data_IF_628991648535
#
_entry.id   IF_628991648535
#
_cell.length_a   1.000
_cell.length_b   1.000
_cell.length_c   1.000
_cell.angle_alpha   90.00
_cell.angle_beta   90.00
_cell.angle_gamma   90.00
#
_symmetry.space_group_name_H-M   'P 1'
#
loop_
_entity.id
_entity.type
_entity.pdbx_description
1 polymer ?
#
# COMPACT_ATOMS: atom_id res chain seq x y z
N UNK A 1 -12.42 -5.62 -15.73
CA UNK A 1 -13.39 -5.46 -14.89
C UNK A 1 -12.92 -4.96 -13.41
N UNK A 2 -13.09 -4.00 -13.15
CA UNK A 2 -12.29 -3.08 -11.45
C UNK A 2 -13.11 -3.60 -10.55
N UNK A 3 -13.17 -4.99 -10.21
CA UNK A 3 -14.01 -5.47 -9.45
C UNK A 3 -13.14 -6.67 -8.29
N UNK A 4 -13.57 -6.59 -6.72
CA UNK A 4 -13.14 -8.03 -6.36
C UNK A 4 -14.78 -8.90 -6.27
N UNK A 5 -13.89 -9.94 -6.71
CA UNK A 5 -14.42 -11.47 -7.30
C UNK A 5 -14.67 -12.19 -5.42
N UNK A 6 -15.36 -13.04 -5.32
CA UNK A 6 -15.53 -14.11 -4.06
C UNK A 6 -15.98 -15.53 -4.42
N UNK A 7 -16.03 -16.60 -3.91
CA UNK A 7 -16.39 -17.48 -3.76
C UNK A 7 -17.66 -17.76 -3.08
N UNK A 8 -18.71 -18.44 -4.00
CA UNK A 8 -19.94 -18.82 -2.94
C UNK A 8 -20.05 -19.23 -1.79
N UNK A 9 -19.34 -20.03 -1.38
CA UNK A 9 -18.76 -19.91 0.03
C UNK A 9 -18.45 -19.12 1.64
N UNK A 10 -18.70 -17.88 1.03
CA UNK A 10 -18.43 -16.69 1.49
C UNK A 10 -19.18 -15.52 1.70
N UNK A 11 -20.10 -15.20 2.56
CA UNK A 11 -20.90 -14.08 2.64
C UNK A 11 -20.21 -12.66 2.79
N UNK A 12 -20.50 -11.94 1.62
CA UNK A 12 -19.89 -10.62 1.63
C UNK A 12 -20.14 -9.58 2.14
N UNK A 13 -19.99 -8.81 3.56
CA UNK A 13 -20.98 -7.62 3.92
C UNK A 13 -20.50 -6.54 3.90
N UNK A 14 -20.89 -5.65 3.49
CA UNK A 14 -20.16 -4.13 3.42
C UNK A 14 -20.41 -3.67 4.68
N UNK A 15 -19.26 -3.20 5.25
CA UNK A 15 -19.21 -2.64 6.77
C UNK A 15 -18.85 -0.69 6.54
N UNK A 16 -19.33 -0.25 7.91
CA UNK A 16 -18.92 1.51 7.55
C UNK A 16 -17.26 1.36 6.98
N UNK A 17 -16.69 0.87 7.38
CA UNK A 17 -14.85 1.17 7.02
C UNK A 17 -14.66 -0.52 6.53
N UNK A 18 -14.82 -0.79 5.57
CA UNK A 18 -14.38 -1.97 4.72
C UNK A 18 -15.59 -2.98 4.35
N UNK A 19 -14.81 -4.25 4.58
CA UNK A 19 -15.72 -5.63 4.28
C UNK A 19 -15.71 -6.65 5.35
N UNK A 20 -16.56 -7.01 5.69
CA UNK A 20 -16.53 -8.84 6.23
C UNK A 20 -16.84 -9.76 5.58
N UNK A 21 -15.93 -10.55 5.82
CA UNK A 21 -16.41 -11.86 5.01
C UNK A 21 -16.38 -13.17 6.03
N UNK A 22 -17.57 -13.90 5.60
CA UNK A 22 -17.80 -14.91 6.78
C UNK A 22 -18.08 -16.31 6.39
N UNK A 23 -17.48 -17.35 6.43
CA UNK A 23 -17.97 -18.16 5.67
C UNK A 23 -18.91 -19.12 6.15
N UNK A 24 -20.00 -19.02 4.98
CA UNK A 24 -21.25 -19.97 4.96
C UNK A 24 -20.76 -21.32 5.64
N UNK A 25 -20.13 -22.26 5.30
CA UNK A 25 -20.01 -23.11 5.26
C UNK A 25 -18.89 -23.52 6.17
N UNK A 26 -17.99 -24.35 6.66
CA UNK A 26 -17.25 -25.27 7.47
C UNK A 26 -15.68 -24.94 5.71
N UNK A 27 -14.90 -24.92 6.11
CA UNK A 27 -13.99 -25.00 4.76
C UNK A 27 -13.38 -26.38 4.62
N UNK A 28 -13.25 -26.98 3.76
CA UNK A 28 -12.46 -28.84 3.64
C UNK A 28 -11.16 -28.35 3.15
N UNK A 29 -11.06 -27.23 2.09
CA UNK A 29 -9.83 -27.19 1.20
C UNK A 29 -9.39 -25.76 1.17
N UNK A 30 -8.42 -25.54 0.50
CA UNK A 30 -7.51 -24.03 0.33
C UNK A 30 -8.46 -23.02 -0.40
N UNK A 31 -9.19 -22.74 0.09
CA UNK A 31 -10.30 -21.41 -1.61
C UNK A 31 -9.92 -20.18 -1.45
N UNK A 32 -10.18 -19.35 -2.32
CA UNK A 32 -9.57 -17.79 -2.11
C UNK A 32 -11.26 -17.55 -1.68
N UNK A 33 -11.19 -16.53 -0.62
CA UNK A 33 -12.25 -15.87 0.22
C UNK A 33 -12.73 -14.76 -1.21
N UNK A 34 -11.50 -13.88 -1.39
CA UNK A 34 -11.85 -12.54 -2.04
C UNK A 34 -10.14 -12.38 -2.86
N UNK A 35 -10.71 -11.87 -4.29
CA UNK A 35 -9.52 -11.40 -5.20
C UNK A 35 -9.77 -10.21 -6.27
N UNK A 36 -8.90 -10.02 -6.22
CA UNK A 36 -9.24 -8.58 -7.54
C UNK A 36 -8.10 -9.33 -8.93
N UNK A 37 -8.20 -8.87 -10.29
CA UNK A 37 -7.24 -9.18 -11.21
C UNK A 37 -6.82 -7.61 -11.62
N UNK A 38 -5.71 -8.10 -12.03
CA UNK A 38 -5.24 -6.37 -12.32
C UNK A 38 -4.61 -6.96 -13.41
N UNK A 39 -4.50 -6.46 -14.87
CA UNK A 39 -3.83 -6.61 -15.94
C UNK A 39 -2.65 -6.38 -15.94
N UNK A 40 -1.45 -7.09 -16.28
CA UNK A 40 -0.13 -6.30 -16.16
C UNK A 40 0.09 -5.83 -17.47
N UNK A 41 1.11 -4.49 -18.01
CA UNK A 41 1.28 -4.24 -19.12
C UNK A 41 3.08 -4.01 -18.78
N UNK A 42 3.11 -3.90 -20.31
CA UNK A 42 4.77 -4.15 -20.28
C UNK A 42 5.87 -3.27 -19.01
N UNK A 43 4.76 -2.30 -18.96
CA UNK A 43 5.82 -1.09 -18.47
C UNK A 43 5.92 -1.65 -16.53
N UNK A 44 5.19 -2.83 -16.22
CA UNK A 44 5.61 -3.39 -14.88
C UNK A 44 6.16 -4.53 -14.70
N UNK A 45 7.15 -4.78 -16.06
CA UNK A 45 7.33 -6.05 -16.08
C UNK A 45 8.57 -5.93 -15.51
N UNK A 46 9.50 -6.66 -14.71
CA UNK A 46 10.62 -6.13 -13.55
C UNK A 46 10.65 -5.74 -12.43
N UNK A 47 9.01 -4.95 -12.53
CA UNK A 47 9.16 -4.05 -10.78
C UNK A 47 8.42 -5.21 -10.01
N UNK A 48 8.65 -4.54 -8.92
CA UNK A 48 8.35 -5.29 -7.34
C UNK A 48 7.01 -4.67 -7.66
N UNK A 49 5.97 -5.62 -6.68
CA UNK A 49 4.35 -5.27 -6.16
C UNK A 49 4.54 -5.75 -5.09
N UNK A 50 4.06 -4.63 -4.13
CA UNK A 50 3.36 -4.76 -2.57
C UNK A 50 1.90 -4.83 -2.54
N UNK A 51 1.72 -5.87 -1.81
CA UNK A 51 0.13 -6.17 -1.01
C UNK A 51 0.53 -5.64 -0.22
N UNK A 52 -0.63 -4.65 0.40
CA UNK A 52 -0.57 -4.28 1.70
C UNK A 52 -2.33 -4.27 2.27
N UNK A 53 -2.94 -4.72 3.74
CA UNK A 53 -3.90 -4.74 3.64
C UNK A 53 -4.30 -4.50 5.55
N UNK A 54 -5.21 -3.81 6.01
CA UNK A 54 -5.16 -3.35 7.35
C UNK A 54 -6.88 -3.99 7.86
N UNK A 55 -6.37 -5.38 8.63
CA UNK A 55 -7.25 -6.57 8.95
C UNK A 55 -7.70 -5.88 10.31
N UNK A 56 -9.46 -5.54 10.74
CA UNK A 56 -9.63 -5.49 11.55
C UNK A 56 -9.58 -6.87 12.55
N UNK A 57 -9.95 -7.92 11.68
CA UNK A 57 -10.59 -8.99 12.61
C UNK A 57 -10.14 -9.95 12.19
N UNK A 58 -9.20 -10.96 12.35
CA UNK A 58 -9.29 -12.80 11.70
C UNK A 58 -9.21 -13.69 12.40
N UNK A 59 -9.14 -15.17 11.77
CA UNK A 59 -8.94 -16.19 12.16
C UNK A 59 -7.44 -16.90 11.76
N UNK A 60 -7.50 -17.93 12.31
CA UNK A 60 -5.99 -18.79 12.12
C UNK A 60 -5.79 -19.18 11.12
N UNK A 61 -6.67 -19.10 9.86
CA UNK A 61 -7.21 -20.26 8.53
C UNK A 61 -6.94 -18.79 7.36
N UNK A 62 -6.95 -17.52 7.55
CA UNK A 62 -6.92 -16.64 6.74
C UNK A 62 -5.64 -16.01 6.44
N UNK A 63 -5.43 -15.71 5.15
CA UNK A 63 -4.08 -15.96 4.42
C UNK A 63 -3.93 -14.83 2.84
N UNK A 64 -2.66 -14.03 2.92
CA UNK A 64 -2.53 -13.16 2.14
C UNK A 64 -1.70 -13.61 1.10
N UNK A 65 -1.55 -13.84 -0.44
CA UNK A 65 -1.04 -13.72 -1.44
C UNK A 65 -0.89 -12.77 -2.74
N UNK A 66 0.06 -13.04 -3.92
CA UNK A 66 0.42 -12.62 -4.50
C UNK A 66 0.59 -13.50 -5.81
N UNK A 67 -0.65 -13.69 -7.03
CA UNK A 67 0.02 -14.51 -8.15
C UNK A 67 0.42 -13.69 -9.38
N UNK A 68 1.42 -14.18 -10.21
CA UNK A 68 1.38 -13.85 -11.61
C UNK A 68 0.87 -14.87 -11.95
N UNK A 69 0.46 -14.29 -13.54
CA UNK A 69 -0.46 -15.10 -14.26
C UNK A 69 0.48 -15.29 -15.62
N UNK A 70 0.23 -16.14 -16.56
CA UNK A 70 0.44 -15.80 -18.19
C UNK A 70 -0.81 -15.54 -18.75
N UNK A 71 -0.35 -15.75 -20.11
CA UNK A 71 -1.58 -15.57 -20.81
C UNK A 71 -2.58 -16.39 -20.87
N UNK A 72 -1.92 -17.86 -20.52
CA UNK A 72 -2.92 -19.36 -20.46
C UNK A 72 -3.55 -19.74 -19.01
N UNK A 73 -3.05 -18.54 -18.33
CA UNK A 73 -3.96 -18.62 -17.17
C UNK A 73 -3.23 -19.29 -15.75
N UNK A 74 -1.79 -19.77 -16.17
CA UNK A 74 -1.07 -20.83 -15.42
C UNK A 74 -0.49 -20.01 -14.56
N UNK A 75 -0.13 -20.23 -13.35
CA UNK A 75 0.63 -19.22 -12.14
C UNK A 75 1.77 -19.50 -12.42
N UNK A 76 3.21 -18.49 -12.94
CA UNK A 76 4.20 -18.42 -13.23
C UNK A 76 5.05 -18.08 -12.05
N UNK A 77 4.34 -17.19 -11.21
CA UNK A 77 5.32 -16.68 -9.93
C UNK A 77 4.09 -16.28 -8.91
N UNK A 78 4.79 -16.88 -8.06
CA UNK A 78 4.19 -15.87 -6.41
C UNK A 78 4.96 -15.27 -5.43
N UNK A 79 4.35 -14.31 -4.82
CA UNK A 79 4.79 -14.08 -3.56
C UNK A 79 5.11 -15.21 -2.39
N UNK A 80 5.32 -15.07 -0.96
CA UNK A 80 5.15 -15.67 -0.20
C UNK A 80 4.12 -15.52 0.62
N UNK A 81 3.29 -16.87 1.12
CA UNK A 81 1.55 -16.78 1.37
C UNK A 81 1.69 -16.45 2.95
N UNK A 82 1.10 -15.43 3.23
CA UNK A 82 1.08 -14.91 4.85
C UNK A 82 0.21 -15.14 5.73
N UNK A 83 0.14 -16.05 7.14
CA UNK A 83 -0.88 -15.86 7.79
C UNK A 83 -1.04 -14.01 7.66
N UNK A 84 -2.78 -14.01 8.41
CA UNK A 84 -2.99 -12.45 8.34
C UNK A 84 -3.04 -12.12 9.88
N UNK A 85 -2.74 -11.32 10.83
CA UNK A 85 -3.02 -10.78 11.78
C UNK A 85 -3.87 -9.37 12.03
N UNK A 86 -4.23 -9.16 13.03
CA UNK A 86 -5.25 -8.05 13.25
C UNK A 86 -4.06 -6.86 13.16
N UNK A 87 -4.69 -5.51 12.10
CA UNK A 87 -3.32 -4.50 11.49
C UNK A 87 -2.76 -5.04 10.74
N UNK A 88 -1.79 -3.86 10.49
CA UNK A 88 -0.91 -4.06 9.10
C UNK A 88 -0.51 -5.16 8.62
N UNK A 89 -0.82 -5.35 7.33
CA UNK A 89 0.10 -7.05 6.70
C UNK A 89 0.17 -6.36 5.51
N UNK A 90 1.16 -7.19 5.36
CA UNK A 90 2.17 -7.00 4.30
C UNK A 90 2.91 -8.01 3.11
N UNK A 91 2.99 -8.01 1.93
CA UNK A 91 3.33 -8.94 0.96
C UNK A 91 3.48 -8.70 -0.27
N UNK A 92 5.08 -8.65 -1.04
CA UNK A 92 5.81 -8.08 -2.03
C UNK A 92 6.31 -9.55 -3.11
N UNK A 93 6.02 -9.39 -4.19
CA UNK A 93 6.39 -10.23 -5.20
C UNK A 93 7.17 -9.50 -6.19
N UNK A 94 8.61 -10.16 -6.05
CA UNK A 94 9.93 -8.87 -6.63
C UNK A 94 10.11 -9.81 -8.19
N UNK A 95 10.32 -8.61 -9.40
CA UNK A 95 11.02 -8.89 -10.52
C UNK A 95 9.88 -9.85 -10.99
N UNK A 96 8.96 -8.84 -11.43
CA UNK A 96 7.34 -9.22 -12.09
C UNK A 96 8.40 -10.04 -13.75
N UNK A 97 7.85 -11.43 -14.09
CA UNK A 97 8.47 -11.88 -15.19
C UNK A 97 7.81 -11.43 -16.53
N UNK A 98 8.42 -11.22 -17.66
CA UNK A 98 7.90 -10.05 -18.69
C UNK A 98 6.79 -11.02 -19.53
N UNK A 99 6.82 -12.51 -19.00
CA UNK A 99 5.87 -13.44 -19.41
C UNK A 99 4.33 -12.95 -18.98
N UNK A 100 4.08 -12.28 -17.80
CA UNK A 100 3.19 -12.09 -17.18
C UNK A 100 2.10 -11.26 -17.72
N UNK A 101 0.63 -11.94 -18.00
CA UNK A 101 0.35 -11.37 -18.37
C UNK A 101 -1.49 -10.47 -17.36
N UNK A 102 -1.49 -10.78 -16.44
CA UNK A 102 -2.15 -10.41 -15.05
C UNK A 102 -1.73 -10.88 -13.69
N UNK A 103 -1.87 -10.26 -12.71
CA UNK A 103 -1.81 -10.09 -11.48
C UNK A 103 -3.08 -10.80 -10.53
N UNK A 104 -3.11 -11.52 -9.87
CA UNK A 104 -3.82 -11.73 -8.53
C UNK A 104 -3.75 -11.26 -7.60
N UNK A 105 -4.40 -10.20 -6.92
CA UNK A 105 -4.15 -9.96 -4.99
C UNK A 105 -5.20 -11.06 -4.66
N UNK A 106 -4.82 -11.75 -3.50
CA UNK A 106 -5.78 -12.93 -2.69
C UNK A 106 -5.80 -13.33 -1.50
N UNK A 107 -6.89 -12.64 -0.81
CA UNK A 107 -7.53 -13.22 0.62
C UNK A 107 -7.39 -14.74 0.15
N UNK A 108 -7.15 -15.52 1.39
CA UNK A 108 -7.60 -17.54 0.95
C UNK A 108 -7.45 -17.58 2.67
N UNK A 109 -9.11 -18.12 2.56
CA UNK A 109 -9.10 -18.89 4.18
C UNK A 109 -8.74 -20.35 3.49
N UNK A 110 -7.88 -20.87 4.37
CA UNK A 110 -7.57 -22.20 4.27
C UNK A 110 -8.87 -23.24 5.14
N UNK A 111 -8.06 -24.65 5.07
CA UNK A 111 -9.22 -25.94 5.54
C UNK A 111 -9.05 -25.68 7.25
N UNK A 112 -10.51 -26.07 7.97
CA UNK A 112 -10.24 -25.99 9.08
C UNK A 112 -10.79 -24.65 9.80
N UNK A 113 -11.14 -23.73 8.96
CA UNK A 113 -12.25 -22.77 9.33
C UNK A 113 -13.55 -23.13 8.87
N UNK A 114 -14.62 -22.93 10.08
CA UNK A 114 -16.22 -23.55 10.40
C UNK A 114 -16.77 -22.81 9.93
N UNK A 115 -17.86 -22.81 9.56
CA UNK A 115 -18.89 -22.21 9.63
C UNK A 115 -19.38 -21.10 10.16
N UNK A 116 -19.45 -19.81 9.87
CA UNK A 116 -19.39 -18.47 10.93
C UNK A 116 -18.47 -17.69 11.35
N UNK A 117 -17.27 -18.76 10.88
CA UNK A 117 -15.37 -17.67 11.21
C UNK A 117 -15.55 -16.89 10.33
N UNK A 118 -14.98 -14.93 11.00
CA UNK A 118 -14.83 -13.93 9.95
C UNK A 118 -13.78 -13.52 9.84
N UNK A 119 -13.65 -12.97 8.91
CA UNK A 119 -12.51 -11.83 7.87
C UNK A 119 -12.75 -10.40 8.03
N UNK A 120 -12.15 -9.62 8.38
CA UNK A 120 -12.69 -8.53 8.56
C UNK A 120 -11.58 -7.63 7.65
N UNK A 121 -11.78 -6.93 6.62
CA UNK A 121 -10.51 -6.33 6.13
C UNK A 121 -11.14 -4.45 6.19
N UNK A 122 -10.64 -3.87 6.85
CA UNK A 122 -10.69 -2.23 6.74
C UNK A 122 -10.13 -1.73 5.36
N UNK A 123 -9.28 -2.29 4.70
CA UNK A 123 -8.78 -1.37 3.67
C UNK A 123 -7.33 -2.43 3.24
N UNK A 124 -7.51 -2.35 1.67
CA UNK A 124 -6.32 -3.40 0.71
C UNK A 124 -5.47 -2.07 -0.18
N UNK A 125 -4.93 -2.15 -0.62
CA UNK A 125 -4.11 -1.70 -1.66
C UNK A 125 -3.04 -2.58 -2.44
N UNK A 126 -2.78 -2.44 -4.16
CA UNK A 126 -1.54 -2.90 -4.50
C UNK A 126 -0.63 -1.47 -4.60
N UNK A 127 0.62 -1.84 -4.76
CA UNK A 127 1.21 -0.56 -5.52
C UNK A 127 2.64 -1.18 -5.81
N UNK A 128 3.26 -0.20 -6.39
CA UNK A 128 4.42 -0.42 -7.29
C UNK A 128 5.55 -0.34 -6.06
N UNK A 129 6.97 -1.01 -5.71
CA UNK A 129 7.87 -0.89 -5.18
C UNK A 129 8.11 -2.33 -4.40
N UNK A 130 8.82 -2.64 -3.11
CA UNK A 130 9.52 -4.06 -2.48
C UNK A 130 8.95 -3.46 -0.95
N UNK A 131 8.33 -1.65 -1.06
CA UNK A 131 7.94 -1.89 0.15
C UNK A 131 6.88 -1.03 0.26
N UNK A 132 5.94 -1.34 1.64
CA UNK A 132 4.54 -0.70 1.85
C UNK A 132 5.05 0.76 1.74
N UNK A 133 4.27 1.70 0.47
CA UNK A 133 4.56 3.24 1.23
C UNK A 133 3.42 3.39 2.83
N UNK A 134 4.28 4.18 3.42
CA UNK A 134 4.06 4.93 4.69
C UNK A 134 2.66 5.86 4.73
N UNK A 135 1.31 5.13 3.78
CA UNK A 135 0.44 6.29 4.35
C UNK A 135 -0.29 5.59 5.19
N UNK A 136 0.19 5.85 6.31
CA UNK A 136 -0.73 5.70 7.77
C UNK A 136 -0.97 7.25 7.31
N UNK A 137 -2.30 7.63 8.15
CA UNK A 137 -2.36 9.45 8.39
C UNK A 137 -1.48 9.47 9.62
N UNK A 138 -0.29 10.31 9.14
CA UNK A 138 0.44 11.04 9.88
C UNK A 138 -0.21 11.75 10.69
N UNK A 139 -0.39 11.29 12.16
CA UNK A 139 -0.79 12.33 13.14
C UNK A 139 -0.56 14.19 12.34
N UNK A 140 -1.31 14.71 12.32
CA UNK A 140 -1.23 16.18 12.02
C UNK A 140 -1.04 16.80 12.93
N UNK A 141 -0.58 17.26 13.94
CA UNK A 141 0.21 17.30 15.00
C UNK A 141 1.60 17.02 15.00
N UNK A 142 1.21 15.95 14.27
CA UNK A 142 2.98 15.35 14.56
C UNK A 142 3.72 15.66 12.72
N UNK A 143 2.92 15.70 11.57
CA UNK A 143 3.19 16.44 10.33
C UNK A 143 3.53 17.69 10.04
N UNK A 144 2.79 18.63 11.16
CA UNK A 144 3.12 19.67 11.62
C UNK A 144 4.20 20.40 12.21
N UNK A 145 4.50 19.37 13.53
CA UNK A 145 5.52 20.02 13.97
C UNK A 145 6.80 19.29 12.97
N UNK A 146 6.79 18.20 12.27
CA UNK A 146 7.82 18.32 11.33
C UNK A 146 8.33 19.37 10.10
N UNK A 147 6.52 19.92 9.73
CA UNK A 147 6.53 21.11 8.77
C UNK A 147 7.41 22.46 9.29
N UNK A 148 6.90 22.84 10.41
CA UNK A 148 7.15 23.49 11.06
C UNK A 148 8.51 23.67 11.57
N UNK A 149 9.28 22.59 11.65
CA UNK A 149 10.83 22.64 11.99
C UNK A 149 11.47 23.23 10.05
N UNK A 150 10.73 23.24 9.19
CA UNK A 150 11.20 23.48 8.02
C UNK A 150 10.74 25.04 7.71
N UNK A 151 9.61 25.26 8.71
CA UNK A 151 9.57 27.21 8.96
C UNK A 151 10.44 27.50 9.67
N UNK A 152 11.36 27.92 9.68
CA UNK A 152 12.30 28.91 10.49
C UNK A 152 11.88 30.22 10.32
N UNK A 153 10.79 30.94 11.24
CA UNK A 153 10.73 32.49 11.21
C UNK A 153 12.22 32.89 12.08
N UNK A 154 12.65 33.78 11.05
CA UNK A 154 14.20 34.95 11.76
C UNK A 154 13.02 35.83 11.68
N UNK A 155 12.48 36.34 12.80
CA UNK A 155 12.19 37.72 13.37
C UNK A 155 13.74 38.36 13.93
N UNK A 156 14.11 39.28 13.41
CA UNK A 156 15.16 39.71 14.10
C UNK A 156 14.81 41.09 14.86
N UNK A 157 13.27 41.20 14.79
CA UNK A 157 12.83 42.45 15.51
C UNK A 157 12.12 43.74 14.59
N UNK A 158 12.98 43.58 13.52
CA UNK A 158 12.99 44.83 12.68
C UNK A 158 12.08 44.51 11.56
N UNK A 159 11.75 43.41 11.20
CA UNK A 159 10.81 43.24 9.82
C UNK A 159 9.38 42.78 10.21
N UNK A 160 8.61 43.71 9.41
CA UNK A 160 6.79 43.87 9.85
C UNK A 160 6.44 42.21 9.06
N UNK A 161 5.76 41.75 10.30
CA UNK A 161 5.19 40.24 10.02
C UNK A 161 4.90 39.88 8.83
N UNK A 162 3.83 40.69 7.85
CA UNK A 162 3.35 40.25 6.56
C UNK A 162 4.86 39.64 5.73
N UNK A 163 5.92 40.22 5.66
CA UNK A 163 7.09 40.26 4.93
C UNK A 163 7.71 39.08 5.08
N UNK A 164 7.39 38.00 6.70
CA UNK A 164 8.19 36.60 6.69
C UNK A 164 7.79 35.42 5.94
N UNK A 165 8.21 35.36 4.54
CA UNK A 165 8.10 34.24 3.67
C UNK A 165 9.07 33.27 3.93
N UNK A 166 8.51 32.21 4.21
CA UNK A 166 9.46 30.70 4.84
C UNK A 166 10.42 30.92 3.79
N UNK A 167 11.92 31.03 4.35
CA UNK A 167 13.03 30.68 3.80
C UNK A 167 13.25 29.15 3.83
N UNK A 168 14.37 28.04 3.37
CA UNK A 168 14.35 26.78 3.61
C UNK A 168 15.87 27.34 4.21
N UNK A 169 16.01 26.63 5.11
CA UNK A 169 17.47 26.19 5.94
C UNK A 169 18.70 26.26 5.42
N UNK A 170 19.06 27.38 5.17
CA UNK A 170 20.64 28.14 4.77
C UNK A 170 20.05 29.04 3.40
N UNK A 171 20.55 30.09 3.86
CA UNK A 171 20.46 30.99 2.60
C UNK A 171 21.51 30.75 1.39
N UNK A 172 21.40 29.96 0.56
CA UNK A 172 22.67 29.74 -0.42
C UNK A 172 22.54 31.45 -0.87
N UNK A 173 24.37 31.45 -0.82
CA UNK A 173 24.56 32.90 -1.08
C UNK A 173 24.70 33.44 -2.59
N UNK A 174 24.25 34.25 -3.06
CA UNK A 174 24.42 34.59 -4.47
C UNK A 174 25.27 35.29 -4.46
N UNK A 175 26.71 35.11 -5.47
CA UNK A 175 27.61 35.98 -5.55
C UNK A 175 27.69 36.52 -7.14
N UNK A 176 27.83 37.85 -7.18
CA UNK A 176 28.13 38.20 -8.44
C UNK A 176 29.36 38.19 -9.11
N UNK A 177 29.24 36.99 -9.62
CA UNK A 177 30.97 36.41 -10.72
C UNK A 177 31.41 37.83 -11.31
N UNK A 178 32.70 38.02 -11.64
CA UNK A 178 33.12 38.81 -12.54
C UNK A 178 33.15 39.01 -14.21
N UNK A 179 32.42 37.89 -14.16
CA UNK A 179 32.12 37.91 -16.08
C UNK A 179 30.29 38.43 -16.03
N UNK A 180 29.66 39.02 -14.45
CA UNK A 180 28.47 39.28 -14.77
C UNK A 180 27.26 38.87 -14.75
N UNK A 181 27.72 37.34 -14.54
CA UNK A 181 26.51 36.43 -13.97
C UNK A 181 26.52 36.19 -12.41
N UNK A 182 25.53 35.28 -11.89
CA UNK A 182 25.30 35.25 -10.47
C UNK A 182 25.17 34.12 -10.70
N UNK A 183 25.86 33.31 -9.29
CA UNK A 183 26.10 31.77 -9.01
C UNK A 183 26.00 31.73 -7.25
N UNK A 184 25.06 30.60 -7.23
CA UNK A 184 25.50 29.87 -5.79
C UNK A 184 26.47 29.67 -5.02
N UNK A 185 27.06 30.00 -3.95
CA UNK A 185 28.18 29.62 -3.23
C UNK A 185 27.74 28.51 -1.98
N UNK A 186 28.33 27.70 -2.27
CA UNK A 186 28.10 27.03 -0.67
C UNK A 186 28.54 27.23 0.66
#
# INVERSE_FOLDING_TARGET
MDCWLSQSYFEITPLEIGVRIRCADAITSTVFALYQQMTVSSTLHGSNLTLTANIASTNEYAYMVIYAYNSAGTVIKSSDKIKLQNGLNSVSIKNLPETTAYVRTQFTINSGAKSGDVLEIKWTKLEIGSERTMFGQVDAANELLKCQRYYQIRSTGDIPAVDLRPVMAGTPKVDKRSDGNYAYSV
#
